data_IF_944304158584
#
_entry.id   IF_944304158584
#
_cell.length_a   1.000
_cell.length_b   1.000
_cell.length_c   1.000
_cell.angle_alpha   90.00
_cell.angle_beta   90.00
_cell.angle_gamma   90.00
#
_symmetry.space_group_name_H-M   'P 1'
#
loop_
_entity.id
_entity.type
_entity.pdbx_description
1 polymer ?
#
# COMPACT_ATOMS: atom_id res chain seq x y z
N UNK A 1 6.79 -15.56 0.95
CA UNK A 1 7.48 -14.37 1.72
C UNK A 1 6.08 -13.83 2.06
N UNK A 2 5.99 -13.43 2.86
CA UNK A 2 4.53 -12.73 4.03
C UNK A 2 4.29 -11.77 4.56
N UNK A 3 3.20 -10.90 4.74
CA UNK A 3 3.29 -9.84 5.29
C UNK A 3 2.81 -9.84 6.67
N UNK A 4 3.16 -9.21 7.50
CA UNK A 4 3.29 -9.17 8.99
C UNK A 4 2.38 -7.63 9.13
N UNK A 5 1.73 -7.39 9.48
CA UNK A 5 1.12 -6.22 9.98
C UNK A 5 0.68 -5.76 11.59
N UNK A 6 1.51 -4.83 12.37
CA UNK A 6 1.38 -4.70 13.56
C UNK A 6 1.02 -3.57 14.01
N UNK A 7 -0.27 -3.41 14.83
CA UNK A 7 -0.95 -1.97 15.21
C UNK A 7 -0.32 -2.23 16.60
N UNK A 8 0.71 -0.92 16.83
CA UNK A 8 1.13 -0.73 18.03
C UNK A 8 0.73 0.58 18.74
N UNK A 9 0.13 1.14 19.52
CA UNK A 9 -0.34 2.27 20.18
C UNK A 9 0.62 2.36 20.94
N UNK A 10 1.38 3.44 20.88
CA UNK A 10 2.58 3.95 21.90
C UNK A 10 2.28 4.43 23.54
N UNK A 11 2.83 4.51 24.40
CA UNK A 11 1.98 4.95 25.45
C UNK A 11 1.65 6.38 25.95
N UNK A 12 2.43 7.45 25.04
CA UNK A 12 2.16 8.49 24.47
C UNK A 12 0.75 8.69 23.53
N UNK A 13 0.15 7.69 23.19
CA UNK A 13 -1.00 7.74 22.39
C UNK A 13 -0.73 7.69 21.42
N UNK A 14 0.20 7.83 20.36
CA UNK A 14 0.80 7.48 19.16
C UNK A 14 0.49 6.32 18.38
N UNK A 15 -0.19 5.97 17.40
CA UNK A 15 -0.22 4.51 16.61
C UNK A 15 0.44 4.47 16.02
N UNK A 16 0.80 2.93 15.56
CA UNK A 16 1.85 2.98 14.44
C UNK A 16 1.35 1.67 13.53
N UNK A 17 1.44 2.14 12.13
CA UNK A 17 1.06 0.51 11.38
C UNK A 17 2.82 0.56 10.83
N UNK A 18 2.53 -0.73 11.26
CA UNK A 18 4.14 -1.51 10.96
C UNK A 18 4.31 -3.25 10.10
N UNK A 19 4.60 -2.96 8.84
CA UNK A 19 4.51 -3.62 7.96
C UNK A 19 5.79 -4.22 7.76
N UNK A 20 5.95 -5.49 8.28
CA UNK A 20 7.06 -6.43 7.93
C UNK A 20 7.09 -7.69 7.15
N UNK A 21 7.97 -7.05 5.82
CA UNK A 21 7.73 -8.40 4.84
C UNK A 21 8.92 -9.24 4.94
N UNK A 22 8.20 -10.56 5.47
CA UNK A 22 9.22 -11.40 6.48
C UNK A 22 9.35 -12.94 5.22
N UNK A 23 10.35 -13.30 5.01
CA UNK A 23 10.67 -14.68 4.21
C UNK A 23 10.76 -15.40 5.55
N UNK A 24 9.95 -16.84 4.79
CA UNK A 24 10.74 -18.31 5.73
C UNK A 24 11.21 -18.94 4.80
N UNK A 25 12.52 -19.09 5.66
CA UNK A 25 13.47 -20.69 5.01
C UNK A 25 12.69 -22.18 5.36
N UNK A 26 13.19 -22.93 5.06
CA UNK A 26 12.68 -24.48 5.63
C UNK A 26 12.83 -24.79 7.27
N UNK A 27 13.87 -24.06 7.75
CA UNK A 27 14.29 -24.46 8.99
C UNK A 27 14.29 -23.53 10.35
N UNK A 28 13.52 -22.39 9.56
CA UNK A 28 13.27 -21.40 11.03
C UNK A 28 15.02 -20.62 11.13
N UNK A 29 14.78 -19.28 11.77
CA UNK A 29 13.97 -18.08 12.00
C UNK A 29 13.36 -17.30 10.65
N UNK A 30 12.80 -16.56 10.91
CA UNK A 30 12.19 -15.48 10.09
C UNK A 30 13.24 -14.01 9.44
N UNK A 31 13.58 -14.17 8.38
CA UNK A 31 14.40 -13.12 8.29
C UNK A 31 13.43 -11.92 7.67
N UNK A 32 12.81 -10.52 8.48
CA UNK A 32 12.36 -9.16 7.84
C UNK A 32 13.23 -8.77 6.59
N UNK A 33 12.49 -8.90 5.40
CA UNK A 33 13.74 -8.70 4.23
C UNK A 33 13.42 -6.95 4.36
N UNK A 34 12.23 -6.19 4.90
CA UNK A 34 11.85 -4.80 4.28
C UNK A 34 10.83 -4.40 5.45
N UNK A 35 11.00 -3.60 6.43
CA UNK A 35 9.77 -3.68 7.53
C UNK A 35 9.44 -1.79 7.29
N UNK A 36 8.57 -1.71 6.89
CA UNK A 36 7.97 0.25 7.13
C UNK A 36 7.06 0.34 8.10
N UNK A 37 7.47 1.10 8.49
CA UNK A 37 6.70 1.73 10.33
C UNK A 37 6.15 3.39 9.53
N UNK A 38 4.64 3.51 9.91
CA UNK A 38 4.24 4.81 9.65
C UNK A 38 3.57 5.37 11.03
N UNK A 39 3.72 6.79 11.21
CA UNK A 39 3.62 7.29 12.28
C UNK A 39 2.46 7.94 12.11
N UNK A 40 1.07 7.54 12.92
CA UNK A 40 0.19 7.44 12.67
C UNK A 40 -0.37 8.75 13.85
N UNK A 41 -0.68 10.43 13.38
CA UNK A 41 -1.31 11.25 13.80
C UNK A 41 -2.70 11.55 13.52
N UNK A 42 -3.92 10.90 14.60
CA UNK A 42 -4.94 11.22 14.61
C UNK A 42 -5.25 12.78 14.16
N UNK A 43 -6.39 13.17 12.92
CA UNK A 43 -6.68 14.49 12.71
C UNK A 43 -8.50 14.21 13.13
N UNK A 44 -9.09 15.18 13.71
CA UNK A 44 -10.34 14.53 14.21
C UNK A 44 -11.12 13.77 13.87
N UNK A 45 -10.90 12.46 14.10
CA UNK A 45 -11.86 11.56 13.75
C UNK A 45 -11.73 10.89 12.60
N UNK A 46 -11.27 9.52 12.63
CA UNK A 46 -10.92 8.41 11.94
C UNK A 46 -9.48 8.43 11.40
N UNK A 47 -8.45 7.80 11.74
CA UNK A 47 -7.79 6.46 11.00
C UNK A 47 -7.77 5.06 11.81
N UNK A 48 -8.68 4.53 11.63
CA UNK A 48 -8.57 3.19 12.81
C UNK A 48 -8.78 1.94 11.73
N UNK A 49 -7.86 1.06 12.10
CA UNK A 49 -7.37 -0.08 11.66
C UNK A 49 -8.67 -1.35 11.04
N UNK A 50 -9.15 -1.29 9.93
CA UNK A 50 -9.66 -2.77 9.71
C UNK A 50 -9.00 -3.86 10.45
N UNK A 51 -9.92 -4.63 10.95
CA UNK A 51 -9.69 -5.97 11.63
C UNK A 51 -8.43 -6.79 11.14
N UNK A 52 -7.38 -7.51 11.53
CA UNK A 52 -7.14 -8.41 10.05
C UNK A 52 -8.06 -8.74 9.08
N UNK A 53 -8.36 -9.14 7.59
CA UNK A 53 -8.91 -9.73 7.35
C UNK A 53 -8.59 -11.51 7.42
N UNK A 54 -9.53 -12.48 7.45
CA UNK A 54 -9.21 -13.52 6.99
C UNK A 54 -9.27 -13.78 5.35
N UNK A 55 -8.32 -14.80 5.06
CA UNK A 55 -8.39 -15.30 3.59
C UNK A 55 -9.95 -16.05 3.39
N UNK A 56 -10.29 -15.91 2.05
CA UNK A 56 -11.60 -16.26 1.40
C UNK A 56 -11.08 -17.75 1.22
N UNK A 57 -11.52 -18.60 2.24
CA UNK A 57 -12.27 -20.37 2.20
C UNK A 57 -12.07 -20.54 1.02
N UNK A 58 -13.25 -19.95 -0.26
CA UNK A 58 -12.82 -20.31 -1.50
C UNK A 58 -11.96 -20.00 -2.48
N UNK A 59 -10.84 -19.02 -2.02
CA UNK A 59 -10.06 -19.29 -3.24
C UNK A 59 -8.82 -20.14 -3.16
N UNK A 60 -8.40 -20.67 -3.98
CA UNK A 60 -7.46 -21.21 -3.99
C UNK A 60 -6.69 -20.45 -4.40
N UNK A 61 -5.24 -20.30 -4.05
CA UNK A 61 -4.36 -18.45 -4.23
C UNK A 61 -4.50 -17.36 -4.11
N UNK A 62 -5.40 -17.05 -3.09
CA UNK A 62 -6.26 -15.90 -3.15
C UNK A 62 -5.00 -14.52 -3.44
N UNK A 63 -3.90 -14.77 -2.40
CA UNK A 63 -3.02 -13.67 -2.93
C UNK A 63 -2.29 -13.13 -4.39
N UNK A 64 -2.10 -13.96 -4.58
CA UNK A 64 -2.46 -14.32 -6.52
C UNK A 64 -3.05 -14.00 -7.40
N UNK A 65 -4.26 -14.25 -6.82
CA UNK A 65 -5.33 -13.50 -7.60
C UNK A 65 -5.66 -11.60 -7.58
N UNK A 66 -5.50 -11.61 -5.80
CA UNK A 66 -5.54 -9.97 -5.84
C UNK A 66 -4.22 -9.46 -6.59
N UNK A 67 -3.22 -9.97 -6.53
CA UNK A 67 -1.67 -9.59 -7.16
C UNK A 67 -1.97 -9.13 -7.97
N UNK A 68 -2.62 -10.20 -9.00
CA UNK A 68 -2.82 -10.05 -10.36
C UNK A 68 -3.76 -8.86 -10.80
N UNK A 69 -4.93 -8.65 -9.95
CA UNK A 69 -5.83 -7.18 -9.72
C UNK A 69 -5.15 -5.97 -9.94
N UNK A 70 -4.48 -5.94 -8.26
CA UNK A 70 -3.27 -4.69 -8.42
C UNK A 70 -2.69 -3.92 -9.16
N UNK A 71 -1.89 -5.36 -10.12
CA UNK A 71 -1.05 -4.90 -11.55
C UNK A 71 -1.74 -4.76 -12.20
N UNK A 72 -2.71 -4.94 -12.31
CA UNK A 72 -4.17 -4.85 -13.86
C UNK A 72 -4.47 -2.83 -13.40
N UNK A 73 -4.64 -2.59 -12.12
CA UNK A 73 -5.16 -1.72 -11.71
C UNK A 73 -4.03 -0.30 -11.76
N UNK A 74 -2.86 -0.90 -11.23
CA UNK A 74 -1.30 0.22 -10.82
C UNK A 74 -1.01 0.41 -12.94
N UNK A 75 -0.95 -0.72 -13.93
CA UNK A 75 -0.93 -0.45 -15.29
C UNK A 75 -2.25 0.48 -15.79
N UNK A 76 -3.22 0.07 -15.58
CA UNK A 76 -4.38 0.52 -16.60
C UNK A 76 -4.69 2.07 -15.75
N UNK A 77 -4.42 2.42 -14.38
CA UNK A 77 -5.31 3.67 -13.80
C UNK A 77 -3.92 4.32 -13.81
N UNK A 78 -2.69 3.64 -12.80
CA UNK A 78 -2.01 4.72 -12.09
C UNK A 78 -0.56 5.26 -13.25
N UNK A 79 -0.23 4.08 -13.77
CA UNK A 79 1.00 4.45 -15.15
C UNK A 79 0.45 4.89 -16.35
N UNK A 80 -1.02 4.10 -17.22
CA UNK A 80 -1.26 4.45 -18.22
C UNK A 80 -2.41 5.51 -18.46
N UNK A 81 -2.96 6.31 -17.35
CA UNK A 81 -3.70 7.42 -17.01
C UNK A 81 -4.92 7.45 -17.05
N UNK A 82 -5.71 6.34 -17.11
CA UNK A 82 -6.92 5.82 -17.57
C UNK A 82 -8.07 5.87 -16.17
N UNK A 83 -7.87 7.10 -15.52
CA UNK A 83 -8.75 7.24 -14.21
C UNK A 83 -10.34 6.65 -14.35
N UNK A 84 -10.67 6.56 -15.57
CA UNK A 84 -12.71 6.09 -16.19
C UNK A 84 -12.47 4.52 -15.55
N UNK A 85 -10.96 3.54 -15.53
CA UNK A 85 -11.07 2.36 -15.20
C UNK A 85 -11.43 2.11 -13.65
N UNK A 86 -10.68 3.08 -12.92
CA UNK A 86 -10.61 2.41 -11.49
C UNK A 86 -11.89 1.78 -10.35
N UNK A 87 -12.95 2.06 -11.08
CA UNK A 87 -14.07 1.78 -10.08
C UNK A 87 -14.25 0.20 -10.92
N UNK A 88 -13.34 -0.26 -12.10
CA UNK A 88 -13.24 -1.39 -12.13
C UNK A 88 -12.39 -2.61 -10.71
N UNK A 89 -11.64 -1.28 -10.40
CA UNK A 89 -10.68 -2.29 -9.59
C UNK A 89 -10.74 -1.63 -8.06
N UNK A 90 -11.73 -0.53 -8.01
CA UNK A 90 -11.63 -0.40 -6.29
C UNK A 90 -13.24 -0.23 -6.25
N UNK A 91 -14.11 -1.07 -5.04
CA UNK A 91 -14.83 -0.62 -4.34
C UNK A 91 -15.29 0.75 -3.40
N UNK A 92 -15.74 1.91 -4.70
CA UNK A 92 -16.44 3.02 -4.32
C UNK A 92 -17.29 3.03 -2.62
N UNK A 93 -17.90 2.56 -3.06
CA UNK A 93 -18.63 2.03 -1.68
C UNK A 93 -18.45 1.82 -0.33
N UNK A 94 -17.43 1.05 -0.26
CA UNK A 94 -16.21 0.60 0.55
C UNK A 94 -14.89 0.80 1.17
N UNK A 95 -14.62 1.59 -0.27
CA UNK A 95 -13.16 2.09 0.13
C UNK A 95 -12.69 2.95 1.51
N UNK A 96 -11.76 2.50 2.18
CA UNK A 96 -11.37 3.59 2.60
C UNK A 96 -9.92 3.47 2.48
N UNK A 97 -9.09 4.94 2.37
CA UNK A 97 -7.47 5.20 2.45
C UNK A 97 -7.50 5.71 4.15
N UNK A 98 -6.26 5.42 4.37
CA UNK A 98 -5.32 5.77 5.84
C UNK A 98 -4.28 6.64 5.61
N UNK A 99 -4.07 7.29 4.29
CA UNK A 99 -2.93 7.89 3.92
C UNK A 99 -2.54 8.88 4.39
N UNK A 100 -1.21 9.48 5.31
CA UNK A 100 -1.10 10.70 6.08
C UNK A 100 -1.33 12.04 5.43
N UNK A 101 -2.10 12.61 5.59
CA UNK A 101 -3.01 14.17 5.72
C UNK A 101 -3.79 13.88 3.98
N UNK A 102 -4.08 12.32 4.02
CA UNK A 102 -5.05 12.14 2.95
C UNK A 102 -6.32 11.00 3.38
N UNK A 103 -6.24 10.89 4.24
CA UNK A 103 -7.29 9.83 4.92
C UNK A 103 -8.88 10.15 4.50
N UNK A 104 -9.40 9.00 4.26
CA UNK A 104 -10.53 9.14 3.47
C UNK A 104 -11.33 8.12 3.90
N UNK A 105 -12.69 8.50 4.16
CA UNK A 105 -13.81 6.94 4.03
C UNK A 105 -14.54 7.42 2.09
N UNK A 106 -14.97 5.97 1.90
CA UNK A 106 -15.81 6.23 -0.02
C UNK A 106 -16.90 7.41 0.09
N UNK A 107 -17.12 8.80 0.83
CA UNK A 107 -17.26 9.86 0.52
C UNK A 107 -16.52 10.59 -0.03
N UNK A 108 -15.20 10.25 0.68
CA UNK A 108 -13.85 11.55 0.20
C UNK A 108 -13.37 10.94 -0.86
N UNK A 109 -13.63 10.01 -1.35
CA UNK A 109 -12.98 9.19 -2.11
C UNK A 109 -12.83 10.15 -3.67
N UNK A 110 -13.43 10.91 -4.06
CA UNK A 110 -13.25 11.44 -5.75
C UNK A 110 -11.95 12.80 -5.26
N UNK A 111 -12.04 13.13 -3.94
CA UNK A 111 -11.07 14.23 -3.29
C UNK A 111 -9.72 13.53 -3.51
N UNK A 112 -9.39 12.21 -2.91
CA UNK A 112 -8.64 11.56 -2.80
C UNK A 112 -7.90 11.53 -4.27
N UNK A 113 -8.76 10.80 -4.90
CA UNK A 113 -8.38 10.76 -6.71
C UNK A 113 -7.63 12.09 -7.09
N UNK A 114 -8.53 13.42 -7.22
CA UNK A 114 -8.26 14.44 -7.73
C UNK A 114 -6.67 14.85 -7.13
N UNK A 115 -6.36 14.43 -5.76
CA UNK A 115 -4.92 14.76 -5.59
C UNK A 115 -4.04 14.35 -6.15
N UNK A 116 -4.56 12.87 -6.38
CA UNK A 116 -3.91 11.64 -6.84
C UNK A 116 -3.03 11.45 -8.33
N UNK A 117 -4.19 12.47 -8.88
CA UNK A 117 -4.71 12.17 -10.57
C UNK A 117 -3.10 12.39 -10.99
N UNK A 118 -2.20 12.03 -12.31
CA UNK A 118 -0.82 12.96 -12.92
C UNK A 118 -1.10 14.31 -13.66
N UNK A 119 -0.27 14.81 -12.91
CA UNK A 119 0.23 16.28 -12.87
C UNK A 119 1.13 16.40 -13.47
N UNK A 120 1.61 17.93 -13.70
CA UNK A 120 3.22 18.33 -13.59
C UNK A 120 4.10 18.06 -12.85
N UNK A 121 5.00 17.66 -12.95
CA UNK A 121 6.15 17.75 -11.69
C UNK A 121 5.93 16.11 -10.98
N UNK A 122 4.65 14.69 -11.55
CA UNK A 122 5.00 13.74 -10.90
C UNK A 122 4.71 13.21 -11.79
N UNK A 123 5.98 12.01 -12.05
CA UNK A 123 6.74 10.97 -12.47
C UNK A 123 6.37 9.79 -12.01
N UNK A 124 5.95 8.80 -12.61
CA UNK A 124 5.86 7.23 -12.07
C UNK A 124 6.68 6.34 -12.30
N UNK A 125 7.99 5.86 -11.73
CA UNK A 125 8.84 4.92 -12.18
C UNK A 125 8.49 3.80 -12.06
N UNK A 126 7.56 2.81 -11.76
CA UNK A 126 7.19 1.33 -11.94
C UNK A 126 7.27 1.10 -9.97
N UNK A 127 6.67 -0.44 -10.48
CA UNK A 127 7.32 -1.49 -9.39
C UNK A 127 8.25 -1.78 -8.68
N UNK A 128 9.16 -1.97 -7.74
CA UNK A 128 10.54 -2.28 -7.50
C UNK A 128 9.92 -3.73 -6.80
N UNK A 129 8.68 -3.97 -6.03
CA UNK A 129 8.50 -5.23 -5.73
C UNK A 129 6.85 -4.78 -5.34
N UNK A 130 5.95 -6.39 -5.53
CA UNK A 130 4.72 -7.13 -5.11
C UNK A 130 4.70 -8.14 -4.65
N UNK A 131 4.34 -8.26 -3.51
CA UNK A 131 3.60 -9.19 -2.55
C UNK A 131 2.28 -9.20 -2.26
N UNK A 132 1.39 -10.23 -2.71
CA UNK A 132 0.48 -10.82 -2.12
C UNK A 132 -0.16 -11.95 -1.24
N UNK A 133 -0.61 -11.74 -0.36
CA UNK A 133 -1.13 -13.03 0.52
C UNK A 133 -2.52 -12.88 1.15
N UNK A 134 -3.06 -13.65 0.62
CA UNK A 134 -4.83 -13.52 1.16
C UNK A 134 -5.24 -12.36 0.43
N UNK A 135 -6.28 -11.44 1.47
CA UNK A 135 -6.71 -10.24 0.75
C UNK A 135 -6.10 -9.33 0.87
N UNK A 136 -4.70 -9.37 1.17
CA UNK A 136 -3.61 -8.25 1.12
C UNK A 136 -2.64 -8.20 -0.34
N UNK A 137 -1.74 -7.07 -0.58
CA UNK A 137 -0.82 -6.92 -1.58
C UNK A 137 -0.23 -5.60 -1.00
N UNK A 138 0.86 -5.73 -0.49
CA UNK A 138 1.98 -4.90 -0.62
C UNK A 138 2.53 -4.54 -2.03
N UNK A 139 2.87 -3.21 -2.10
CA UNK A 139 3.27 -2.62 -3.33
C UNK A 139 4.96 -1.34 -3.11
N UNK A 140 5.91 -2.15 -3.61
CA UNK A 140 6.53 -0.94 -3.65
C UNK A 140 7.10 -0.28 -4.65
N UNK A 141 6.92 1.28 -4.81
CA UNK A 141 7.01 1.52 -6.15
C UNK A 141 8.23 3.17 -5.83
N UNK A 142 8.46 3.76 -6.99
CA UNK A 142 9.02 4.62 -7.17
C UNK A 142 8.70 5.88 -8.21
N UNK A 143 8.84 7.17 -7.50
CA UNK A 143 8.11 8.27 -8.42
C UNK A 143 8.99 9.51 -8.25
N UNK A 144 9.30 10.24 -9.08
CA UNK A 144 9.74 11.78 -8.78
C UNK A 144 8.66 12.72 -8.02
N UNK A 145 8.56 13.48 -7.74
CA UNK A 145 7.39 14.51 -7.68
C UNK A 145 8.39 15.86 -6.90
N UNK A 146 8.27 16.54 -8.07
CA UNK A 146 8.14 18.61 -7.74
C UNK A 146 9.92 18.28 -7.41
N UNK A 147 11.06 17.60 -8.28
CA UNK A 147 12.20 17.55 -8.21
C UNK A 147 12.93 16.68 -7.37
N UNK A 148 12.13 16.07 -6.43
CA UNK A 148 12.88 15.00 -5.30
C UNK A 148 12.30 13.35 -5.74
N UNK A 149 13.12 12.48 -6.00
CA UNK A 149 12.51 10.87 -5.90
C UNK A 149 12.19 10.47 -4.31
N UNK A 150 10.84 9.56 -4.62
CA UNK A 150 10.35 8.98 -3.57
C UNK A 150 10.01 7.91 -3.84
N UNK A 151 10.42 6.80 -2.53
CA UNK A 151 9.78 5.69 -2.77
C UNK A 151 8.65 5.17 -1.81
N UNK A 152 7.17 4.95 -2.40
CA UNK A 152 6.46 4.29 -1.81
C UNK A 152 6.09 2.99 -1.31
N UNK A 153 5.59 2.58 0.00
CA UNK A 153 5.03 1.35 0.24
C UNK A 153 3.56 1.74 0.42
N UNK A 154 2.79 1.26 -0.35
CA UNK A 154 1.28 0.92 -0.70
C UNK A 154 0.67 -0.58 0.01
N UNK A 155 0.21 -0.65 0.66
CA UNK A 155 -0.62 -1.48 1.44
C UNK A 155 -2.44 -1.80 1.23
N UNK A 156 -2.71 -2.77 -0.10
CA UNK A 156 -4.01 -2.52 -0.49
C UNK A 156 -4.86 -4.09 0.32
N UNK A 157 -6.08 -4.03 0.77
CA UNK A 157 -6.90 -4.87 0.90
C UNK A 157 -7.72 -4.79 -0.16
N UNK A 158 -8.28 -6.08 -0.57
CA UNK A 158 -9.00 -6.85 -1.34
C UNK A 158 -9.95 -7.24 -0.83
N UNK A 159 -11.46 -6.93 -1.36
CA UNK A 159 -12.93 -8.00 -1.10
C UNK A 159 -13.63 -8.34 -2.44
N UNK A 160 -13.63 -9.75 -2.38
CA UNK A 160 -14.58 -9.84 -4.08
C UNK A 160 -14.28 -9.28 -5.09
N UNK A 161 -12.63 -9.51 -5.14
CA UNK A 161 -11.32 -9.21 -6.28
C UNK A 161 -11.33 -7.43 -6.30
N UNK A 162 -11.60 -6.66 -5.48
CA UNK A 162 -11.82 -5.33 -5.11
C UNK A 162 -11.19 -4.87 -4.49
N UNK A 163 -10.26 -3.68 -4.62
CA UNK A 163 -9.02 -2.38 -3.42
C UNK A 163 -10.72 -2.24 -2.47
N UNK A 164 -10.98 -2.03 -0.95
CA UNK A 164 -11.83 -1.89 -0.29
C UNK A 164 -10.68 -0.99 0.67
N UNK A 165 -9.43 -0.94 0.87
CA UNK A 165 -8.96 -0.34 2.13
C UNK A 165 -7.29 0.11 1.41
N UNK A 166 -6.56 0.81 2.01
CA UNK A 166 -5.46 1.15 1.36
C UNK A 166 -4.88 2.25 2.57
N UNK A 167 -3.55 1.87 2.74
CA UNK A 167 -2.74 1.88 3.70
C UNK A 167 -1.32 2.79 2.59
N UNK A 168 -0.39 3.86 2.94
CA UNK A 168 1.12 4.08 2.41
C UNK A 168 1.71 5.01 3.21
N UNK A 169 2.83 4.78 3.08
CA UNK A 169 4.19 5.40 3.46
C UNK A 169 4.59 6.09 1.80
N UNK A 170 5.00 7.11 2.35
CA UNK A 170 6.18 8.25 1.40
C UNK A 170 7.20 8.75 2.04
N UNK A 171 8.51 8.08 1.56
CA UNK A 171 9.64 8.71 2.04
C UNK A 171 10.65 9.48 0.72
N UNK A 172 10.83 10.45 1.27
CA UNK A 172 12.53 10.92 0.26
C UNK A 172 13.13 10.51 -0.07
N UNK A 173 13.49 9.70 -1.09
CA UNK A 173 15.11 9.31 -1.42
C UNK A 173 16.33 10.23 -1.08
N UNK A 174 16.90 10.27 -0.21
CA UNK A 174 18.09 11.23 0.17
C UNK A 174 18.85 11.28 -0.27
N UNK A 175 19.17 12.24 -1.01
CA UNK A 175 19.89 12.66 -1.94
C UNK A 175 21.69 12.40 -2.13
N UNK A 176 21.72 11.85 -0.64
CA UNK A 176 23.01 11.04 -0.61
C UNK A 176 22.99 9.62 0.36
N UNK A 177 22.13 8.52 0.08
CA UNK A 177 22.78 7.63 0.89
C UNK A 177 22.57 6.28 -0.10
N UNK A 178 23.40 5.40 -0.01
CA UNK A 178 23.76 4.02 0.15
C UNK A 178 22.35 2.96 0.42
N UNK A 179 21.78 2.47 -0.24
CA UNK A 179 20.97 1.25 0.08
C UNK A 179 20.77 0.78 -1.64
N UNK A 180 21.54 0.10 -2.10
CA UNK A 180 21.74 -1.22 -3.06
C UNK A 180 21.60 -1.90 -1.55
N UNK A 181 20.21 -2.37 -1.64
CA UNK A 181 20.18 -4.05 -0.81
C UNK A 181 20.23 -4.57 -2.11
N UNK A 182 20.64 -4.32 -3.42
CA UNK A 182 21.20 -5.87 -4.43
C UNK A 182 22.26 -6.18 -3.20
N UNK A 183 21.81 -7.29 -2.61
CA UNK A 183 22.97 -8.30 -1.85
C UNK A 183 22.37 -10.20 -2.96
N UNK A 184 23.19 -10.26 -3.29
CA UNK A 184 23.48 -11.62 -4.21
C UNK A 184 22.69 -12.67 -4.09
#
# INVERSE_FOLDING_TARGET
MFIHSVHEVEADGDVWVTMSMVRRDRTGPMTVKRQVSARFTASDGYCAVSSAADPDPNLENEGALNKAQVSAFIRMVVRDGGVEHRDAFIDRGRFVSHSPGACCRPEGYDALVDRRRPRPGLTYHGVDEMVGEGPYVAVFSCFDMDGATYRACDLLRLEDGRIVEHWDVIEEVASHSVAHNDET
#
